data_IF_431706760852
#
_entry.id   IF_431706760852
#
_cell.length_a   1.000
_cell.length_b   1.000
_cell.length_c   1.000
_cell.angle_alpha   90.00
_cell.angle_beta   90.00
_cell.angle_gamma   90.00
#
_symmetry.space_group_name_H-M   'P 1'
#
loop_
_entity.id
_entity.type
_entity.pdbx_description
1 polymer ?
#
# COMPACT_ATOMS: atom_id res chain seq x y z
N UNK A 1 -18.51 2.46 6.64
CA UNK A 1 -18.33 1.52 5.34
C UNK A 1 -17.26 2.41 4.00
N UNK A 2 -18.41 2.66 3.52
CA UNK A 2 -18.57 3.48 2.31
C UNK A 2 -17.05 4.10 2.13
N UNK A 3 -16.91 5.44 3.38
CA UNK A 3 -15.55 6.13 3.25
C UNK A 3 -14.26 5.49 3.09
N UNK A 4 -14.03 4.18 3.70
CA UNK A 4 -12.89 3.17 3.23
C UNK A 4 -13.01 2.77 2.24
N UNK A 5 -14.35 2.19 1.28
CA UNK A 5 -14.51 1.43 0.14
C UNK A 5 -14.29 2.96 -0.92
N UNK A 6 -14.61 4.20 -0.60
CA UNK A 6 -13.94 5.20 -1.79
C UNK A 6 -12.76 5.73 -1.77
N UNK A 7 -12.10 5.16 -0.40
CA UNK A 7 -10.28 5.18 -0.15
C UNK A 7 -9.75 4.57 -0.65
N UNK A 8 -9.82 3.54 -0.80
CA UNK A 8 -9.32 2.20 -1.94
C UNK A 8 -9.87 2.21 -3.16
N UNK A 9 -11.40 2.91 -3.48
CA UNK A 9 -11.55 2.83 -4.67
C UNK A 9 -10.65 4.18 -5.70
N UNK A 10 -10.80 5.62 -4.57
CA UNK A 10 -10.22 6.65 -5.07
C UNK A 10 -9.18 6.92 -5.10
N UNK A 11 -8.45 6.54 -4.18
CA UNK A 11 -6.61 7.14 -3.88
C UNK A 11 -5.75 6.46 -4.70
N UNK A 12 -5.68 4.76 -4.73
CA UNK A 12 -5.24 4.62 -5.73
C UNK A 12 -4.82 5.45 -7.00
N UNK A 13 -6.30 5.55 -7.82
CA UNK A 13 -6.70 5.70 -8.80
C UNK A 13 -6.14 7.16 -9.04
N UNK A 14 -6.57 8.36 -8.77
CA UNK A 14 -6.25 10.02 -8.24
C UNK A 14 -4.79 9.98 -8.39
N UNK A 15 -3.83 9.29 -7.35
CA UNK A 15 -2.59 9.40 -7.35
C UNK A 15 -1.52 7.71 -7.73
N UNK A 16 -2.20 7.69 -8.90
CA UNK A 16 -1.34 6.20 -9.57
C UNK A 16 0.11 6.89 -10.17
N UNK A 17 0.09 7.72 -11.28
CA UNK A 17 1.26 8.33 -11.12
C UNK A 17 2.32 8.81 -10.24
N UNK A 18 1.91 9.67 -9.59
CA UNK A 18 2.37 10.26 -7.91
C UNK A 18 2.84 8.96 -7.03
N UNK A 19 2.36 7.81 -7.08
CA UNK A 19 2.08 6.73 -6.23
C UNK A 19 3.73 6.20 -7.55
N UNK A 20 3.21 5.58 -8.73
CA UNK A 20 4.69 5.10 -9.24
C UNK A 20 6.28 5.94 -9.51
N UNK A 21 5.80 7.58 -9.21
CA UNK A 21 7.05 8.36 -9.87
C UNK A 21 8.07 8.79 -8.05
N UNK A 22 7.19 8.17 -7.37
CA UNK A 22 7.87 8.28 -5.76
C UNK A 22 7.96 6.84 -4.72
N UNK A 23 9.03 6.61 -4.69
CA UNK A 23 9.78 6.10 -3.35
C UNK A 23 8.77 5.72 -2.17
N UNK A 24 8.75 7.28 -2.00
CA UNK A 24 8.45 7.81 -0.20
C UNK A 24 6.71 7.36 -0.15
N UNK A 25 6.05 8.29 -1.53
CA UNK A 25 5.02 8.41 -1.57
C UNK A 25 4.10 6.90 -1.57
N UNK A 26 4.92 5.68 -2.47
CA UNK A 26 4.39 4.30 -2.04
C UNK A 26 4.04 3.91 -0.92
N UNK A 27 5.94 3.95 -0.50
CA UNK A 27 5.57 3.59 1.46
C UNK A 27 5.11 4.11 2.19
N UNK A 28 4.17 5.58 2.02
CA UNK A 28 3.35 6.28 2.49
C UNK A 28 2.03 5.37 2.51
N UNK A 29 2.09 5.62 1.25
CA UNK A 29 0.40 4.63 0.61
C UNK A 29 0.36 3.57 1.53
N UNK A 30 1.23 2.66 1.63
CA UNK A 30 1.84 1.30 2.11
C UNK A 30 1.37 1.79 3.97
N UNK A 31 1.50 2.05 4.70
CA UNK A 31 1.21 2.77 5.88
C UNK A 31 0.30 3.65 6.11
N UNK A 32 -0.35 4.29 5.47
CA UNK A 32 -2.13 4.44 5.60
C UNK A 32 -2.83 3.38 5.38
N UNK A 33 -2.44 2.54 4.45
CA UNK A 33 -2.95 1.73 4.31
C UNK A 33 -3.20 0.58 5.87
N UNK A 34 -2.06 0.01 6.04
CA UNK A 34 -1.83 -0.64 7.34
C UNK A 34 -2.26 0.46 8.67
N UNK A 35 -2.32 1.50 8.68
CA UNK A 35 -2.30 2.27 9.49
C UNK A 35 -4.19 2.04 9.81
N UNK A 36 -5.46 2.18 8.80
CA UNK A 36 -6.20 1.89 8.66
C UNK A 36 -7.03 0.51 9.05
N UNK A 37 -5.94 -0.35 8.56
CA UNK A 37 -5.81 -1.81 8.96
C UNK A 37 -6.19 -1.90 10.10
N UNK A 38 -5.17 -1.63 10.88
CA UNK A 38 -4.97 -1.97 12.52
C UNK A 38 -6.37 -0.95 13.31
N UNK A 39 -6.90 0.25 12.50
CA UNK A 39 -7.68 1.17 13.42
C UNK A 39 -9.16 0.35 12.95
N UNK A 40 -9.59 -0.26 11.87
CA UNK A 40 -10.39 -1.02 11.69
C UNK A 40 -11.15 -2.38 12.47
N UNK A 41 -9.59 -2.99 13.09
CA UNK A 41 -9.59 -4.38 14.09
C UNK A 41 -9.99 -3.06 15.54
N UNK A 42 -9.38 -2.09 15.80
CA UNK A 42 -9.90 -1.90 17.31
C UNK A 42 -11.03 -0.90 17.29
N UNK A 43 -11.35 -0.73 15.91
CA UNK A 43 -13.20 -0.12 15.82
C UNK A 43 -13.72 -1.18 16.08
N UNK A 44 -13.59 -2.28 15.74
CA UNK A 44 -14.28 -3.21 15.96
C UNK A 44 -14.86 -4.34 17.10
N UNK A 45 -13.49 -3.79 17.68
CA UNK A 45 -13.75 -4.49 19.44
C UNK A 45 -14.48 -3.30 20.87
N UNK A 46 -14.07 -2.23 20.15
CA UNK A 46 -14.39 -0.77 20.57
C UNK A 46 -16.07 -0.59 20.94
N UNK A 47 -16.16 -0.66 19.41
CA UNK A 47 -17.62 0.08 19.22
C UNK A 47 -18.34 -1.33 18.71
N UNK A 48 -18.27 -2.41 18.99
CA UNK A 48 -18.97 -3.74 18.41
C UNK A 48 -19.79 -3.54 19.80
N UNK A 49 -19.65 -3.81 20.70
CA UNK A 49 -20.14 -3.55 21.94
C UNK A 49 -21.44 -2.41 22.45
N UNK A 50 -21.53 -1.86 21.74
CA UNK A 50 -22.04 -0.76 21.99
C UNK A 50 -22.84 -0.37 20.69
N UNK A 51 -23.08 -1.02 19.88
CA UNK A 51 -24.07 -0.97 18.47
C UNK A 51 -25.20 -2.09 19.05
N UNK A 52 -26.26 -1.10 19.00
CA UNK A 52 -27.70 -1.37 18.66
C UNK A 52 -27.78 -3.15 18.01
N UNK A 53 -28.38 -4.16 18.28
CA UNK A 53 -28.80 -5.35 17.43
C UNK A 53 -29.94 -5.02 16.19
N UNK A 54 -29.46 -5.50 14.64
CA UNK A 54 -28.28 -6.72 14.44
C UNK A 54 -27.25 -5.59 14.10
N UNK A 55 -26.64 -4.29 14.27
CA UNK A 55 -25.48 -3.92 13.79
C UNK A 55 -24.42 -4.05 14.45
N UNK A 56 -24.40 -4.70 15.44
CA UNK A 56 -23.36 -5.33 16.21
C UNK A 56 -22.94 -7.07 15.87
N UNK A 57 -23.84 -7.71 14.99
CA UNK A 57 -23.61 -8.75 14.11
C UNK A 57 -23.18 -8.41 12.92
N UNK A 58 -23.97 -7.11 12.50
CA UNK A 58 -23.53 -7.34 10.40
C UNK A 58 -22.89 -6.02 10.60
N UNK A 59 -22.33 -5.28 10.78
CA UNK A 59 -21.55 -3.93 10.80
C UNK A 59 -19.97 -3.67 11.18
N UNK A 60 -19.27 -4.89 11.06
CA UNK A 60 -17.94 -5.89 11.35
C UNK A 60 -17.28 -4.98 10.25
N UNK A 61 -16.43 -4.01 10.31
CA UNK A 61 -15.40 -3.45 10.41
C UNK A 61 -14.06 -4.29 9.33
N UNK A 62 -13.63 -5.10 10.37
CA UNK A 62 -12.68 -6.41 10.60
C UNK A 62 -12.41 -7.04 9.04
N UNK A 63 -13.83 -6.66 8.20
CA UNK A 63 -13.68 -7.98 6.76
C UNK A 63 -12.73 -7.03 5.93
N UNK A 64 -12.80 -5.80 6.11
CA UNK A 64 -12.10 -4.65 5.33
C UNK A 64 -10.61 -4.55 5.28
N UNK A 65 -10.29 -5.74 6.43
CA UNK A 65 -8.47 -5.72 7.22
C UNK A 65 -7.75 -6.08 5.92
N UNK A 66 -8.20 -7.33 5.42
CA UNK A 66 -6.96 -8.25 4.38
C UNK A 66 -7.03 -7.47 3.35
N UNK A 67 -8.10 -6.66 2.65
CA UNK A 67 -8.67 -5.96 1.51
C UNK A 67 -7.54 -4.67 1.75
N UNK A 68 -7.18 -3.68 2.90
CA UNK A 68 -6.22 -2.93 2.75
C UNK A 68 -4.78 -3.23 3.01
N UNK A 69 -4.78 -3.95 3.87
CA UNK A 69 -3.70 -4.55 3.89
C UNK A 69 -2.90 -5.25 2.36
N UNK A 70 -3.72 -5.96 1.64
CA UNK A 70 -3.58 -6.27 0.03
C UNK A 70 -3.19 -4.79 -0.61
N UNK A 71 -4.25 -4.07 -0.90
CA UNK A 71 -3.77 -3.01 -1.40
C UNK A 71 -2.30 -1.90 -1.21
N UNK A 72 -2.00 -1.73 0.30
CA UNK A 72 -0.97 -1.37 0.99
C UNK A 72 0.12 -2.15 -0.03
N UNK A 73 0.43 -3.75 0.38
CA UNK A 73 1.33 -4.37 -0.13
C UNK A 73 1.51 -4.57 -1.68
N UNK A 74 0.35 -4.42 -2.09
CA UNK A 74 0.29 -4.32 -4.10
C UNK A 74 1.48 -3.29 -4.28
N UNK A 75 0.97 -1.98 -3.85
CA UNK A 75 1.93 -1.14 -4.27
C UNK A 75 2.72 -0.83 -4.26
N UNK A 76 3.27 -0.92 -3.05
CA UNK A 76 4.74 -0.90 -2.26
C UNK A 76 6.01 -2.14 -3.15
N UNK A 77 5.43 -3.56 -3.22
CA UNK A 77 5.92 -4.57 -3.89
C UNK A 77 6.20 -3.58 -5.13
N UNK A 78 5.03 -3.79 -6.32
CA UNK A 78 5.69 -2.84 -7.53
C UNK A 78 6.56 -1.88 -7.46
N UNK A 79 6.31 -0.99 -6.72
CA UNK A 79 7.45 0.63 -6.32
C UNK A 79 9.07 -0.13 -6.11
N UNK A 80 9.08 -1.64 -5.13
CA UNK A 80 10.31 -1.88 -4.80
C UNK A 80 10.97 -2.67 -6.12
N UNK A 81 10.10 -3.70 -7.17
CA UNK A 81 10.22 -3.94 -8.39
C UNK A 81 10.52 -3.03 -9.16
N UNK A 82 10.17 -1.51 -9.45
CA UNK A 82 10.85 -0.56 -10.26
C UNK A 82 11.73 -0.49 -9.72
N UNK A 83 12.15 0.08 -8.33
CA UNK A 83 13.80 0.21 -8.04
C UNK A 83 15.00 -0.32 -8.27
N UNK A 84 14.51 -1.75 -7.65
CA UNK A 84 14.97 -3.04 -8.17
C UNK A 84 15.24 -2.98 -9.64
N UNK A 85 14.89 -2.81 -10.58
CA UNK A 85 14.88 -2.70 -12.32
C UNK A 85 15.62 -1.11 -12.52
N UNK A 86 15.43 -0.41 -12.11
CA UNK A 86 15.87 0.99 -12.30
C UNK A 86 17.70 0.96 -11.25
N UNK A 87 17.88 0.54 -10.66
CA UNK A 87 19.01 0.04 -9.76
C UNK A 87 20.01 -0.86 -11.24
N UNK A 88 19.46 -1.76 -11.23
CA UNK A 88 19.75 -2.92 -12.23
C UNK A 88 20.32 -2.26 -13.25
N UNK A 89 19.95 -1.41 -14.09
CA UNK A 89 19.89 -0.76 -15.30
C UNK A 89 20.98 0.15 -15.17
N UNK A 90 20.90 1.12 -13.67
CA UNK A 90 22.04 2.18 -13.86
C UNK A 90 23.10 0.96 -13.34
N UNK A 91 23.44 0.03 -12.73
CA UNK A 91 24.70 -0.53 -12.61
C UNK A 91 25.17 -1.21 -14.03
N UNK A 92 24.33 -1.73 -14.66
CA UNK A 92 24.71 -2.41 -16.28
C UNK A 92 25.13 -1.48 -17.01
N UNK A 93 24.49 0.19 -16.97
CA UNK A 93 24.83 0.84 -17.91
C UNK A 93 26.02 1.52 -17.41
N UNK A 94 26.45 1.96 -16.25
CA UNK A 94 27.91 1.86 -15.73
C UNK A 94 28.93 1.19 -16.46
N UNK A 95 30.13 1.99 -17.26
CA UNK A 95 30.86 1.60 -17.60
C UNK A 95 31.97 1.16 -16.10
N UNK A 96 31.51 1.06 -15.17
CA UNK A 96 32.45 2.00 -13.89
C UNK A 96 33.44 0.58 -13.44
N UNK A 97 33.09 -0.70 -14.13
CA UNK A 97 34.20 -2.32 -13.81
C UNK A 97 35.63 -2.10 -14.27
N UNK A 98 35.82 -1.05 -15.45
CA UNK A 98 36.98 -0.85 -16.17
C UNK A 98 37.51 -2.17 -16.64
N UNK A 99 36.65 -3.30 -17.02
CA UNK A 99 37.41 -4.62 -17.24
C UNK A 99 37.27 -4.32 -19.21
N UNK A 100 36.77 -3.22 -19.95
CA UNK A 100 37.27 -3.13 -21.27
C UNK A 100 38.50 -1.97 -21.38
N UNK A 101 39.50 -2.78 -21.06
CA UNK A 101 40.48 -1.96 -21.41
C UNK A 101 41.73 -3.08 -21.18
N UNK A 102 41.82 -3.20 -22.59
CA UNK A 102 43.09 -4.51 -23.16
C UNK A 102 42.47 -5.99 -23.63
N UNK A 103 42.29 -6.50 -24.81
CA UNK A 103 43.53 -6.38 -25.90
C UNK A 103 44.25 -7.73 -26.11
#
# INVERSE_FOLDING_TARGET
RDMLDMFRAVVPLAHADALAASPRLAALFHNDCLYIAHHLMVMAFLYRPKLPEPLNQTAQTVDMVPAFRELGEKHLRAEIARQRAALGRALGAAPFLGLDAEG
#
